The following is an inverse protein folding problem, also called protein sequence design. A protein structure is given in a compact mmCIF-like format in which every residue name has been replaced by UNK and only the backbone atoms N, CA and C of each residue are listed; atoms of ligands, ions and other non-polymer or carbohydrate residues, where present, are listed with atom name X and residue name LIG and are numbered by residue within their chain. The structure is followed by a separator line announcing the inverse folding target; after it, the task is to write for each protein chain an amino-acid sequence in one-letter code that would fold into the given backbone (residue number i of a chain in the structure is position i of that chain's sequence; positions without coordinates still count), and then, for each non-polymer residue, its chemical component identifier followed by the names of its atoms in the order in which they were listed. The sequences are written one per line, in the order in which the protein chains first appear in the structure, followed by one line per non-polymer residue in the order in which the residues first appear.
data_IF_237719477244
#
_entry.id   IF_237719477244
#
_cell.length_a   1.000
_cell.length_b   1.000
_cell.length_c   1.000
_cell.angle_alpha   90.00
_cell.angle_beta   90.00
_cell.angle_gamma   90.00
#
_symmetry.space_group_name_H-M   'P 1'
#
loop_
_entity.id
_entity.type
_entity.pdbx_description
1 polymer ?
#
# COMPACT_ATOMS: atom_id res chain seq x y z
N UNK A 1 -29.27 -17.83 -23.46
CA UNK A 1 -29.29 -16.94 -22.49
C UNK A 1 -29.21 -16.13 -20.71
N UNK A 2 -29.08 -17.67 -20.07
CA UNK A 2 -29.10 -17.49 -18.73
C UNK A 2 -27.49 -17.24 -18.44
N UNK A 3 -26.90 -18.25 -19.47
CA UNK A 3 -25.33 -17.64 -19.28
C UNK A 3 -24.78 -16.38 -19.66
N UNK A 4 -24.84 -16.00 -20.45
CA UNK A 4 -24.95 -14.90 -20.69
C UNK A 4 -24.72 -13.43 -19.68
N UNK A 5 -25.89 -13.52 -19.37
CA UNK A 5 -26.32 -12.90 -18.13
C UNK A 5 -25.31 -12.94 -17.25
N UNK A 6 -25.82 -14.38 -16.61
CA UNK A 6 -24.07 -14.62 -15.33
C UNK A 6 -23.01 -13.86 -15.74
N UNK A 7 -22.38 -14.06 -17.17
CA UNK A 7 -21.27 -13.55 -16.86
C UNK A 7 -21.01 -12.36 -17.61
N UNK A 8 -22.11 -11.59 -18.28
CA UNK A 8 -22.51 -9.98 -18.17
C UNK A 8 -22.52 -9.17 -16.67
N UNK A 9 -22.83 -10.23 -15.25
CA UNK A 9 -22.73 -9.28 -14.31
C UNK A 9 -21.39 -9.43 -13.31
N UNK A 10 -20.71 -10.91 -14.14
CA UNK A 10 -19.46 -11.15 -13.72
C UNK A 10 -18.20 -10.20 -14.00
N UNK A 11 -18.28 -9.77 -15.44
CA UNK A 11 -17.37 -8.69 -15.80
C UNK A 11 -17.99 -7.45 -15.51
N UNK A 12 -18.85 -7.18 -15.40
CA UNK A 12 -19.35 -5.98 -14.37
C UNK A 12 -18.49 -5.43 -12.70
N UNK A 13 -18.67 -6.76 -12.33
CA UNK A 13 -18.50 -6.58 -10.62
C UNK A 13 -16.66 -6.59 -11.06
N UNK A 14 -16.36 -7.51 -11.90
CA UNK A 14 -14.83 -7.14 -12.38
C UNK A 14 -14.08 -5.56 -12.95
N UNK A 15 -14.87 -5.16 -13.63
CA UNK A 15 -14.63 -3.91 -14.09
C UNK A 15 -14.87 -2.93 -12.66
N UNK A 16 -15.96 -2.84 -12.17
CA UNK A 16 -15.91 -2.26 -10.66
C UNK A 16 -15.10 -2.18 -9.97
N UNK A 17 -14.21 -3.45 -9.28
CA UNK A 17 -12.85 -3.85 -8.82
C UNK A 17 -12.24 -3.27 -8.88
N UNK A 18 -11.78 -2.91 -10.41
CA UNK A 18 -10.67 -2.90 -11.22
C UNK A 18 -10.95 -0.69 -10.95
N UNK A 19 -11.91 -0.70 -11.11
CA UNK A 19 -12.29 0.85 -10.78
C UNK A 19 -11.23 1.27 -9.20
N UNK A 20 -11.89 0.44 -8.77
CA UNK A 20 -11.81 0.91 -7.37
C UNK A 20 -10.46 0.86 -6.92
N UNK A 21 -10.16 0.08 -7.59
CA UNK A 21 -8.77 -0.42 -7.12
C UNK A 21 -7.98 0.66 -7.84
N UNK A 22 -7.53 1.00 -9.11
CA UNK A 22 -7.32 2.34 -10.05
C UNK A 22 -7.61 3.66 -8.75
N UNK A 23 -8.94 3.95 -8.68
CA UNK A 23 -8.85 5.12 -7.73
C UNK A 23 -8.24 5.48 -6.51
N UNK A 24 -8.37 3.83 -5.68
CA UNK A 24 -7.57 3.75 -4.49
C UNK A 24 -5.94 4.32 -4.44
N UNK A 25 -5.46 3.32 -5.90
CA UNK A 25 -3.90 3.69 -5.77
C UNK A 25 -3.32 4.73 -6.42
N UNK A 26 -4.40 5.60 -6.67
CA UNK A 26 -4.20 7.02 -7.20
C UNK A 26 -4.22 7.98 -5.81
N UNK A 27 -5.25 7.88 -5.25
CA UNK A 27 -5.23 8.62 -4.02
C UNK A 27 -4.09 7.86 -2.72
N UNK A 28 -4.03 6.97 -2.99
CA UNK A 28 -2.71 6.09 -1.90
C UNK A 28 -1.42 7.01 -2.14
N UNK A 29 -1.41 7.16 -3.64
CA UNK A 29 0.11 7.68 -4.20
C UNK A 29 0.13 9.55 -3.57
N UNK A 30 -1.12 9.84 -3.55
CA UNK A 30 -0.74 11.19 -2.74
C UNK A 30 -0.98 11.27 -1.32
N UNK A 31 -1.31 10.50 -0.66
CA UNK A 31 -1.66 10.65 0.75
C UNK A 31 -1.04 9.53 1.93
N UNK A 32 -0.45 8.59 0.79
CA UNK A 32 0.50 7.19 1.79
C UNK A 32 1.32 7.72 3.18
N UNK A 33 2.26 9.24 2.72
CA UNK A 33 2.78 9.35 4.57
C UNK A 33 2.25 9.96 5.38
N UNK A 34 0.55 10.29 4.72
CA UNK A 34 -0.04 10.79 5.97
C UNK A 34 -1.29 9.74 6.75
N UNK A 35 -1.82 9.11 5.44
CA UNK A 35 -2.91 8.44 5.71
C UNK A 35 -2.72 7.10 5.31
N UNK A 36 -2.65 6.34 6.18
CA UNK A 36 -2.30 4.57 6.11
C UNK A 36 -3.33 3.75 6.68
N UNK A 37 -4.76 4.27 7.18
CA UNK A 37 -5.58 3.57 7.37
C UNK A 37 -6.47 2.94 6.33
N UNK A 38 -6.94 1.56 5.94
CA UNK A 38 -8.04 1.55 5.09
C UNK A 38 -9.62 2.63 5.65
N UNK A 39 -9.77 2.73 6.74
CA UNK A 39 -11.19 3.53 6.27
C UNK A 39 -10.85 4.99 5.97
N UNK A 40 -9.60 5.43 5.54
CA UNK A 40 -9.81 6.80 4.80
C UNK A 40 -10.39 6.68 3.81
N UNK A 41 -9.23 5.62 2.89
CA UNK A 41 -9.68 5.84 1.64
C UNK A 41 -10.91 4.75 1.29
N UNK A 42 -11.34 3.69 1.83
CA UNK A 42 -12.64 3.73 1.85
C UNK A 42 -13.83 4.90 1.90
N UNK A 43 -13.63 5.73 2.84
CA UNK A 43 -14.50 7.06 3.25
C UNK A 43 -14.08 7.81 1.73
N UNK A 44 -12.55 7.97 1.21
CA UNK A 44 -12.81 8.96 0.11
C UNK A 44 -13.52 8.22 -0.93
N UNK A 45 -13.46 7.30 -1.48
CA UNK A 45 -14.43 6.35 -2.66
C UNK A 45 -15.38 6.08 -2.00
N UNK A 46 -16.22 6.63 -1.28
CA UNK A 46 -17.64 6.36 -0.47
C UNK A 46 -18.16 5.32 -0.56
N UNK A 47 -17.14 4.33 0.19
CA UNK A 47 -17.58 2.66 0.23
C UNK A 47 -17.25 1.99 1.40
N UNK A 48 -17.41 1.04 1.87
CA UNK A 48 -17.37 0.37 3.05
C UNK A 48 -15.33 -0.17 2.80
N UNK A 49 -15.25 0.05 4.25
CA UNK A 49 -14.18 -0.80 4.17
C UNK A 49 -14.10 -2.09 3.61
N UNK A 50 -14.66 -3.11 4.15
CA UNK A 50 -15.01 -4.54 3.44
C UNK A 50 -15.39 -4.59 2.21
N UNK A 51 -16.07 -3.87 1.22
CA UNK A 51 -16.03 -3.58 -0.09
C UNK A 51 -14.55 -3.33 -0.75
N UNK A 52 -14.38 -2.30 -0.15
CA UNK A 52 -12.56 -2.10 -0.63
C UNK A 52 -11.53 -3.01 -0.48
N UNK A 53 -11.58 -3.83 0.57
CA UNK A 53 -10.60 -5.28 0.62
C UNK A 53 -11.06 -6.12 -0.19
N UNK A 54 -12.33 -6.51 -0.74
CA UNK A 54 -12.91 -7.02 -1.55
C UNK A 54 -12.22 -6.58 -3.30
N UNK A 55 -12.11 -5.94 -3.40
CA UNK A 55 -11.99 -5.44 -4.75
C UNK A 55 -10.27 -5.25 -4.66
N UNK A 56 -9.89 -4.78 -3.46
CA UNK A 56 -8.28 -5.22 -3.90
C UNK A 56 -7.83 -6.64 -3.78
N UNK A 57 -8.51 -7.36 -2.93
CA UNK A 57 -8.16 -8.43 -2.93
C UNK A 57 -8.27 -9.27 -4.14
N UNK A 58 -9.35 -8.71 -5.13
CA UNK A 58 -9.81 -9.48 -6.10
C UNK A 58 -8.69 -9.00 -7.26
N UNK A 59 -8.49 -7.53 -7.42
CA UNK A 59 -7.73 -7.31 -8.32
C UNK A 59 -6.01 -7.41 -8.07
N UNK A 60 -5.48 -7.44 -6.79
CA UNK A 60 -4.06 -7.28 -6.10
C UNK A 60 -3.54 -8.45 -5.70
N UNK A 61 -4.77 -9.47 -5.12
CA UNK A 61 -4.60 -10.47 -4.79
C UNK A 61 -4.13 -10.30 -2.64
N UNK A 62 -4.46 -9.45 -2.21
CA UNK A 62 -4.02 -8.76 -0.93
C UNK A 62 -4.49 -8.12 -0.27
N UNK A 63 -4.67 -7.91 0.62
CA UNK A 63 -5.58 -6.73 1.78
C UNK A 63 -5.28 -5.30 1.47
N UNK A 64 -6.35 -4.25 1.89
CA UNK A 64 -5.81 -2.88 1.61
C UNK A 64 -4.83 -2.55 2.48
N UNK A 65 -4.99 -3.16 4.08
CA UNK A 65 -3.35 -2.76 4.73
C UNK A 65 -2.28 -3.45 4.53
N UNK A 66 -2.09 -4.83 3.74
CA UNK A 66 -0.91 -5.34 3.21
C UNK A 66 -0.37 -4.16 2.60
N UNK A 67 -1.60 -4.36 1.42
CA UNK A 67 -0.91 -3.26 0.28
C UNK A 67 -0.45 -2.10 0.95
N UNK A 68 -0.93 -1.21 1.38
CA UNK A 68 -0.30 0.17 1.94
C UNK A 68 0.95 -0.39 2.57
N UNK A 69 1.19 -1.28 3.42
CA UNK A 69 2.45 -1.36 4.15
C UNK A 69 3.50 -1.63 3.09
N UNK A 70 3.30 -2.55 1.78
CA UNK A 70 4.40 -2.47 0.93
C UNK A 70 4.87 -1.68 0.15
N UNK A 71 3.60 -0.89 0.01
CA UNK A 71 3.74 0.71 -0.75
C UNK A 71 5.12 1.54 0.18
N UNK A 72 4.44 1.57 1.08
CA UNK A 72 5.35 2.83 1.66
C UNK A 72 6.28 2.17 2.59
N UNK A 73 7.26 1.02 2.86
CA UNK A 73 8.00 0.38 2.61
C UNK A 73 9.31 0.48 1.35
N UNK A 74 8.17 0.40 0.10
CA UNK A 74 9.08 0.15 -0.78
C UNK A 74 9.31 1.74 -1.18
N UNK A 75 9.12 2.23 -0.90
CA UNK A 75 9.36 3.84 -1.02
C UNK A 75 10.74 4.06 0.25
N UNK A 76 10.31 3.46 1.23
CA UNK A 76 11.71 3.84 2.28
C UNK A 76 12.97 3.12 1.56
N UNK A 77 12.87 1.72 1.09
CA UNK A 77 13.75 1.47 -0.18
C UNK A 77 14.37 2.23 -0.63
N UNK A 78 13.16 2.79 -1.21
CA UNK A 78 14.10 3.93 -2.96
C UNK A 78 14.88 4.65 -2.07
N UNK A 79 14.63 5.50 -0.65
CA UNK A 79 14.94 6.11 -0.12
C UNK A 79 16.45 5.88 0.68
N UNK A 80 16.48 4.76 1.01
CA UNK A 80 17.58 4.04 1.64
C UNK A 80 18.88 4.00 0.62
N UNK A 81 18.37 3.38 -0.56
CA UNK A 81 19.25 3.47 -1.70
C UNK A 81 19.87 4.65 -2.63
N UNK A 82 19.27 5.28 -2.75
CA UNK A 82 19.47 7.26 -3.31
C UNK A 82 19.61 7.78 -3.07
N UNK A 83 19.48 8.16 -1.54
CA UNK A 83 19.99 8.92 -0.47
C UNK A 83 21.13 8.90 0.59
N UNK A 84 21.37 9.89 1.18
CA UNK A 84 22.26 9.26 2.60
C UNK A 84 22.28 9.99 3.79
N UNK A 85 20.37 10.00 3.75
CA UNK A 85 19.30 10.26 5.00
C UNK A 85 19.89 8.95 5.74
N UNK A 86 19.87 9.38 7.32
CA UNK A 86 19.52 8.55 8.31
C UNK A 86 18.00 8.22 7.89
N UNK A 87 17.92 6.53 8.89
CA UNK A 87 17.10 5.89 9.24
C UNK A 87 15.82 6.55 9.83
N UNK A 88 16.37 7.52 10.33
CA UNK A 88 15.41 8.28 11.77
C UNK A 88 14.58 9.43 10.44
N UNK A 89 15.41 9.93 9.47
CA UNK A 89 14.97 11.11 8.93
C UNK A 89 14.02 10.29 7.98
N UNK A 90 14.61 9.19 6.85
CA UNK A 90 13.76 8.39 6.33
C UNK A 90 12.13 8.29 6.70
N UNK A 91 12.80 7.71 8.30
CA UNK A 91 11.19 7.12 8.45
C UNK A 91 10.42 8.58 8.63
N UNK A 92 10.62 9.51 9.20
CA UNK A 92 10.04 10.92 9.23
C UNK A 92 9.09 11.15 8.33
N UNK A 93 10.24 11.20 7.27
CA UNK A 93 9.63 11.99 5.58
C UNK A 93 8.58 10.80 5.70
N UNK A 94 8.46 9.91 5.82
CA UNK A 94 7.28 9.10 5.29
C UNK A 94 6.09 8.92 6.52
N UNK A 95 6.33 9.86 7.23
CA UNK A 95 5.12 9.90 8.27
C UNK A 95 4.97 8.95 9.17
N UNK A 96 6.27 8.10 10.30
CA UNK A 96 6.32 7.91 11.58
C UNK A 96 7.03 8.36 12.32
N UNK A 97 6.25 8.51 13.33
CA UNK A 97 6.60 9.29 14.54
C UNK A 97 7.56 8.56 15.38
N UNK A 98 7.15 7.02 15.03
CA UNK A 98 7.73 6.58 15.99
C UNK A 98 8.70 5.50 14.89
N UNK A 99 10.46 5.80 15.15
CA UNK A 99 11.20 5.28 14.81
C UNK A 99 11.58 3.81 14.82
N UNK A 100 11.32 3.14 15.98
CA UNK A 100 10.98 1.58 16.44
C UNK A 100 9.86 1.18 15.60
N UNK A 101 8.78 1.77 15.68
CA UNK A 101 7.92 1.24 14.67
C UNK A 101 8.16 0.94 12.99
N UNK A 102 8.21 1.77 12.95
CA UNK A 102 9.22 1.84 11.23
C UNK A 102 10.05 0.85 11.31
N UNK A 103 10.93 0.31 12.16
CA UNK A 103 11.96 -0.60 11.73
C UNK A 103 11.52 -2.02 11.99
N UNK A 104 10.60 -2.13 12.79
CA UNK A 104 9.98 -3.24 13.43
C UNK A 104 9.04 -3.59 11.77
N UNK A 105 8.58 -2.34 11.23
CA UNK A 105 7.54 -2.71 10.17
C UNK A 105 8.06 -3.00 9.01
N UNK A 106 9.34 -1.92 8.53
CA UNK A 106 10.06 -2.57 7.70
C UNK A 106 10.90 -4.01 7.85
N UNK A 107 11.20 -4.19 9.12
CA UNK A 107 11.64 -5.67 8.82
C UNK A 107 10.77 -6.64 8.66
N UNK A 108 9.43 -6.42 9.44
CA UNK A 108 8.39 -7.67 9.04
C UNK A 108 8.38 -7.73 7.62
N UNK A 109 8.54 -6.94 6.57
CA UNK A 109 7.97 -6.85 4.98
C UNK A 109 9.33 -7.35 4.32
N UNK A 110 10.11 -6.34 4.15
CA UNK A 110 11.20 -6.62 3.72
C UNK A 110 12.21 -7.78 3.97
N UNK A 111 11.92 -8.11 5.20
CA UNK A 111 12.94 -9.73 5.65
C UNK A 111 13.90 -9.51 6.47
N UNK A 112 14.18 -7.97 6.34
CA UNK A 112 15.97 -7.58 6.89
C UNK A 112 16.02 -5.82 7.31
N UNK A 113 16.71 -5.66 8.04
CA UNK A 113 16.29 -4.24 9.43
C UNK A 113 17.10 -3.12 7.49
N UNK A 114 16.59 -1.62 8.12
CA UNK A 114 16.94 -1.05 7.30
C UNK A 114 18.04 -0.97 7.05
N UNK A 115 18.97 -0.64 7.65
CA UNK A 115 20.44 -1.09 7.82
C UNK A 115 21.10 -1.84 7.13
N UNK A 116 20.64 -3.07 7.27
CA UNK A 116 20.96 -4.28 6.59
C UNK A 116 20.94 -4.36 5.44
N UNK A 117 19.58 -3.89 4.75
CA UNK A 117 18.99 -3.45 3.52
C UNK A 117 20.16 -2.23 2.86
N UNK A 118 20.52 -1.61 3.39
CA UNK A 118 21.04 -0.33 2.96
C UNK A 118 22.54 -0.41 2.27
N UNK A 119 23.22 -1.43 3.45
CA UNK A 119 24.36 -1.64 3.48
C UNK A 119 25.15 -1.95 2.11
N UNK A 120 24.56 -2.69 1.29
CA UNK A 120 25.22 -3.05 -0.21
C UNK A 120 25.07 -1.67 -1.42
N UNK A 121 24.63 -0.77 -0.86
CA UNK A 121 24.60 0.04 -1.63
C UNK A 121 25.00 1.60 -1.62
N UNK A 122 25.72 0.65 -0.35
CA UNK A 122 26.35 2.72 0.52
C UNK A 122 27.47 2.15 0.93
N UNK A 123 28.56 1.05 1.08
CA UNK A 123 29.77 0.85 1.44
C UNK A 123 30.74 1.23 0.88
#
# INVERSE_FOLDING_TARGET
MYATIVQSKLQGTVTRHKEIVWEFRDLLESNIRSKRSPSFYAGRLNITVAYLNEAVNSVLGTSVSHHIQNEIILLAKRQLVYTTDSIKEIAHSLGFNDYSYFTRLFTKVAGVSPTLFRRPYHE
#
